data_IF_792648468009
#
_entry.id   IF_792648468009
#
_cell.length_a   1.000
_cell.length_b   1.000
_cell.length_c   1.000
_cell.angle_alpha   90.00
_cell.angle_beta   90.00
_cell.angle_gamma   90.00
#
_symmetry.space_group_name_H-M   'P 1'
#
loop_
_entity.id
_entity.type
_entity.pdbx_description
1 polymer ?
#
# COMPACT_ATOMS: atom_id res chain seq x y z
N UNK A 1 20.43 -1.03 -39.28
CA UNK A 1 19.32 -1.85 -38.96
C UNK A 1 18.73 -1.35 -37.48
N UNK A 2 17.67 -0.11 -37.28
CA UNK A 2 16.97 -0.43 -36.06
C UNK A 2 16.45 -1.69 -35.61
N UNK A 3 16.87 -2.13 -34.33
CA UNK A 3 16.09 -3.07 -33.92
C UNK A 3 14.94 -2.39 -33.16
N UNK A 4 14.51 -3.43 -33.42
CA UNK A 4 12.83 -3.02 -32.77
C UNK A 4 12.38 -3.48 -31.32
N UNK A 5 12.49 -2.49 -30.26
CA UNK A 5 12.38 -2.80 -28.81
C UNK A 5 11.10 -3.05 -28.66
N UNK A 6 10.63 -4.47 -27.87
CA UNK A 6 9.16 -4.94 -26.95
C UNK A 6 9.39 -4.40 -25.63
N UNK A 7 8.73 -4.02 -25.14
CA UNK A 7 8.25 -3.46 -23.58
C UNK A 7 7.07 -4.67 -23.02
N UNK A 8 6.60 -4.56 -21.94
CA UNK A 8 5.96 -4.97 -20.93
C UNK A 8 5.21 -3.87 -20.45
N UNK A 9 3.68 -3.72 -19.56
CA UNK A 9 3.55 -3.02 -18.74
C UNK A 9 1.52 -3.60 -18.49
N UNK A 10 1.48 -3.67 -17.22
CA UNK A 10 0.62 -4.15 -16.84
C UNK A 10 -0.42 -3.75 -16.08
N UNK A 11 -1.64 -3.78 -16.29
CA UNK A 11 -2.79 -3.06 -15.99
C UNK A 11 -4.14 -4.08 -14.94
N UNK A 12 -4.20 -4.10 -14.13
CA UNK A 12 -5.32 -4.91 -12.64
C UNK A 12 -7.02 -4.49 -13.77
N UNK A 13 -7.25 -5.95 -13.96
CA UNK A 13 -8.91 -5.91 -14.52
C UNK A 13 -9.73 -5.18 -13.75
N UNK A 14 -10.45 -5.03 -12.46
CA UNK A 14 -11.49 -4.26 -11.77
C UNK A 14 -10.66 -3.21 -11.23
N UNK A 15 -9.61 -2.45 -11.61
CA UNK A 15 -9.13 -1.31 -10.75
C UNK A 15 -8.32 -0.53 -11.92
N UNK A 16 -9.17 1.01 -11.70
CA UNK A 16 -8.89 2.19 -12.91
C UNK A 16 -7.52 2.87 -12.20
N UNK A 17 -6.49 2.39 -13.49
CA UNK A 17 -5.16 3.25 -13.04
C UNK A 17 -4.62 3.99 -14.04
N UNK A 18 -3.63 4.69 -13.75
CA UNK A 18 -2.67 5.53 -14.65
C UNK A 18 -1.56 5.42 -14.61
N UNK A 19 -0.51 5.24 -15.41
CA UNK A 19 0.87 5.09 -15.65
C UNK A 19 1.05 6.34 -16.69
N UNK A 20 1.97 6.42 -16.02
CA UNK A 20 3.00 7.60 -16.96
C UNK A 20 4.61 6.84 -17.10
N UNK A 21 4.55 7.09 -18.24
CA UNK A 21 7.05 6.73 -18.41
C UNK A 21 7.11 7.42 -19.08
N UNK A 22 8.28 7.75 -18.98
CA UNK A 22 9.60 8.48 -20.14
C UNK A 22 9.24 7.46 -20.96
N UNK A 23 9.53 8.33 -22.44
CA UNK A 23 10.05 7.23 -23.29
C UNK A 23 11.19 8.65 -24.29
N UNK A 24 12.28 7.56 -23.64
CA UNK A 24 13.50 8.81 -24.53
C UNK A 24 13.85 7.79 -25.81
N UNK A 25 14.19 9.02 -26.45
CA UNK A 25 14.56 8.94 -28.05
C UNK A 25 15.96 9.22 -28.24
N UNK A 26 16.89 9.38 -29.50
CA UNK A 26 17.75 9.51 -29.99
C UNK A 26 17.63 10.20 -31.17
N UNK A 27 17.92 10.74 -32.28
CA UNK A 27 18.14 11.93 -33.18
C UNK A 27 16.87 11.44 -34.17
N UNK A 28 16.08 11.83 -34.17
CA UNK A 28 14.58 11.95 -34.68
C UNK A 28 14.73 13.48 -35.08
N UNK A 29 14.58 13.81 -36.27
CA UNK A 29 14.19 15.31 -36.59
C UNK A 29 13.20 15.74 -36.40
N UNK A 30 12.05 15.13 -36.92
CA UNK A 30 10.87 15.21 -36.84
C UNK A 30 9.73 14.68 -35.83
N UNK A 31 10.32 14.44 -34.65
CA UNK A 31 9.55 13.98 -33.17
C UNK A 31 9.35 12.32 -33.37
N UNK A 32 8.51 11.75 -32.68
CA UNK A 32 7.55 9.88 -32.66
C UNK A 32 6.39 10.65 -32.59
N UNK A 33 5.58 9.65 -33.45
CA UNK A 33 3.88 9.24 -33.36
C UNK A 33 3.98 7.99 -32.68
N UNK A 34 2.31 7.89 -31.65
CA UNK A 34 2.14 6.85 -30.78
C UNK A 34 0.69 6.83 -31.24
N UNK A 35 0.79 4.93 -31.61
CA UNK A 35 -0.46 4.68 -31.87
C UNK A 35 -0.38 3.41 -31.19
N UNK A 36 -2.00 3.16 -31.37
CA UNK A 36 -2.22 1.99 -30.10
C UNK A 36 -3.65 1.22 -31.09
N UNK A 37 -3.48 0.03 -30.42
CA UNK A 37 -4.68 -1.05 -30.76
C UNK A 37 -5.19 -1.55 -29.56
N UNK A 38 -5.63 -0.53 -28.62
CA UNK A 38 -6.12 -0.74 -27.10
C UNK A 38 -7.76 -0.49 -27.62
N UNK A 39 -8.56 -0.95 -26.67
CA UNK A 39 -10.24 -0.99 -26.61
C UNK A 39 -10.30 0.18 -25.62
N UNK A 40 -11.36 1.08 -26.07
CA UNK A 40 -12.13 2.12 -25.64
C UNK A 40 -11.97 2.69 -23.83
N UNK A 41 -11.81 1.75 -23.33
CA UNK A 41 -11.45 1.97 -21.88
C UNK A 41 -9.88 1.93 -21.58
N UNK A 42 -9.01 2.27 -22.69
CA UNK A 42 -7.95 2.95 -22.28
C UNK A 42 -7.79 4.50 -22.73
N UNK A 43 -6.91 5.40 -22.28
CA UNK A 43 -6.96 6.44 -23.14
C UNK A 43 -5.28 6.99 -23.00
N UNK A 44 -5.22 7.14 -24.30
CA UNK A 44 -3.53 7.70 -24.31
C UNK A 44 -3.19 9.54 -24.88
N UNK A 45 -2.31 9.52 -23.60
CA UNK A 45 -2.01 10.94 -23.98
C UNK A 45 -0.57 11.01 -24.20
N UNK A 46 0.27 11.40 -25.02
CA UNK A 46 1.65 11.96 -25.27
C UNK A 46 2.05 13.08 -25.95
N UNK A 47 2.61 13.31 -25.08
CA UNK A 47 3.37 15.34 -24.88
C UNK A 47 4.89 14.97 -25.41
N UNK A 48 5.05 15.00 -26.77
CA UNK A 48 6.52 15.44 -27.25
C UNK A 48 7.55 16.67 -26.92
N UNK A 49 8.57 16.97 -26.11
CA UNK A 49 9.59 17.73 -26.30
C UNK A 49 10.63 17.60 -27.15
N UNK A 50 10.43 18.00 -28.40
CA UNK A 50 11.39 18.17 -29.69
C UNK A 50 13.03 18.06 -28.99
N UNK A 51 13.14 19.60 -28.13
CA UNK A 51 14.34 20.07 -27.60
C UNK A 51 15.36 19.14 -26.73
N UNK A 52 14.32 17.79 -26.08
CA UNK A 52 14.72 17.15 -24.92
C UNK A 52 15.11 15.12 -25.80
N UNK A 53 14.18 15.07 -26.78
CA UNK A 53 14.26 13.88 -27.49
C UNK A 53 13.33 13.06 -26.39
N UNK A 54 12.76 13.34 -25.83
CA UNK A 54 11.81 12.80 -24.70
C UNK A 54 10.23 12.89 -25.22
N UNK A 55 9.47 11.79 -25.05
CA UNK A 55 7.88 11.82 -24.92
C UNK A 55 7.52 11.62 -23.54
N UNK A 56 6.55 12.32 -22.40
CA UNK A 56 5.69 12.02 -21.79
C UNK A 56 4.77 10.64 -22.18
N UNK A 57 4.42 9.88 -21.69
CA UNK A 57 3.20 9.11 -21.89
C UNK A 57 2.20 8.39 -20.91
N UNK A 58 1.29 9.21 -20.98
CA UNK A 58 0.29 8.88 -20.12
C UNK A 58 -0.68 8.03 -20.48
N UNK A 59 -1.09 6.78 -19.66
CA UNK A 59 -1.80 5.43 -20.45
C UNK A 59 -2.83 5.24 -19.14
N UNK A 60 -3.75 5.52 -19.30
CA UNK A 60 -5.42 6.08 -18.22
C UNK A 60 -6.09 4.68 -18.62
N UNK A 61 -6.27 3.86 -17.53
CA UNK A 61 -6.90 2.45 -17.90
C UNK A 61 -8.61 2.85 -16.70
N UNK A 62 -10.10 2.33 -17.64
CA UNK A 62 -11.06 2.29 -16.81
C UNK A 62 -11.68 1.30 -16.49
N UNK A 63 -11.86 0.57 -15.07
CA UNK A 63 -12.20 -0.51 -15.36
C UNK A 63 -14.03 -0.33 -15.31
N UNK A 64 -14.60 0.66 -15.27
CA UNK A 64 -15.89 1.16 -15.39
C UNK A 64 -16.57 0.39 -17.24
N UNK A 65 -15.90 0.72 -17.80
CA UNK A 65 -15.92 0.72 -19.41
C UNK A 65 -15.32 -0.43 -19.91
N UNK A 66 -14.37 -1.52 -19.52
CA UNK A 66 -13.93 -2.44 -19.62
C UNK A 66 -14.86 -3.58 -20.25
N UNK A 67 -14.42 -4.24 -21.39
CA UNK A 67 -14.88 -5.42 -21.92
C UNK A 67 -14.46 -6.28 -21.19
N UNK A 68 -15.95 -7.28 -21.11
CA UNK A 68 -15.75 -8.42 -20.85
C UNK A 68 -14.92 -9.65 -21.10
N UNK A 69 -14.14 -9.54 -22.37
CA UNK A 69 -13.12 -9.85 -22.32
C UNK A 69 -11.78 -9.14 -23.67
N UNK A 70 -10.74 -9.31 -23.16
CA UNK A 70 -9.75 -8.52 -23.93
C UNK A 70 -9.29 -9.33 -24.86
N UNK A 71 -10.17 -10.38 -25.55
CA UNK A 71 -9.77 -11.41 -26.56
C UNK A 71 -10.35 -10.76 -28.01
N UNK A 72 -9.23 -10.40 -28.32
CA UNK A 72 -9.54 -9.93 -30.26
C UNK A 72 -9.05 -8.47 -30.06
N UNK A 73 -8.10 -7.85 -29.22
CA UNK A 73 -7.61 -6.60 -28.98
C UNK A 73 -5.92 -7.13 -29.49
N UNK A 74 -5.29 -6.69 -30.10
CA UNK A 74 -3.73 -6.52 -30.05
C UNK A 74 -3.00 -6.11 -28.98
N UNK A 75 -3.74 -5.23 -27.94
CA UNK A 75 -2.96 -4.88 -26.83
C UNK A 75 -1.70 -4.24 -26.72
N UNK A 76 -1.46 -3.20 -28.20
CA UNK A 76 0.17 -2.76 -28.36
C UNK A 76 -0.24 -1.15 -28.62
N UNK A 77 0.88 -0.50 -27.84
CA UNK A 77 1.34 0.37 -28.04
C UNK A 77 2.30 0.81 -29.00
N UNK A 78 2.79 1.73 -30.24
CA UNK A 78 3.62 1.47 -31.21
C UNK A 78 4.00 3.23 -31.05
N UNK A 79 4.80 2.77 -31.01
CA UNK A 79 6.22 4.56 -31.30
C UNK A 79 6.58 4.33 -32.56
N UNK A 80 6.51 5.29 -33.65
CA UNK A 80 7.35 5.16 -34.63
C UNK A 80 7.20 6.39 -35.28
N UNK A 81 8.54 6.43 -35.89
CA UNK A 81 9.14 7.35 -36.76
C UNK A 81 8.14 8.32 -37.42
N UNK A 82 8.18 9.67 -36.70
CA UNK A 82 7.27 10.48 -38.22
C UNK A 82 7.35 10.96 -39.50
N UNK A 83 8.99 10.84 -39.75
CA UNK A 83 8.83 10.62 -41.20
C UNK A 83 9.45 9.37 -42.01
N UNK A 84 9.12 8.20 -41.22
CA UNK A 84 9.20 6.98 -41.67
C UNK A 84 8.33 6.11 -41.43
N UNK A 85 7.53 6.06 -40.64
CA UNK A 85 6.44 5.46 -39.97
C UNK A 85 7.24 3.87 -39.76
N UNK A 86 8.48 3.55 -39.24
CA UNK A 86 9.11 2.52 -38.95
C UNK A 86 8.59 2.21 -37.32
N UNK A 87 8.28 1.21 -36.70
CA UNK A 87 8.17 1.20 -35.72
C UNK A 87 9.45 1.32 -34.78
N UNK A 88 9.34 2.05 -33.76
CA UNK A 88 10.56 2.11 -33.11
C UNK A 88 10.92 1.34 -31.83
N UNK A 89 9.11 1.21 -31.32
CA UNK A 89 9.17 0.49 -29.41
C UNK A 89 7.54 0.40 -29.92
N UNK A 90 7.32 -1.09 -29.72
CA UNK A 90 6.46 -1.53 -28.79
C UNK A 90 6.11 -1.80 -27.57
N UNK A 91 5.01 -1.00 -26.44
CA UNK A 91 4.41 -1.51 -25.65
C UNK A 91 3.23 -2.85 -25.88
N UNK A 92 3.62 -3.76 -25.28
CA UNK A 92 2.55 -4.91 -24.91
C UNK A 92 1.58 -4.73 -23.39
N UNK A 93 0.36 -4.13 -23.60
CA UNK A 93 -0.04 -4.06 -22.57
C UNK A 93 -1.15 -5.03 -22.09
N UNK A 94 -0.83 -6.23 -20.80
CA UNK A 94 -0.89 -6.90 -20.10
C UNK A 94 -1.93 -6.79 -18.89
N UNK A 95 -3.28 -7.65 -19.04
CA UNK A 95 -4.41 -7.36 -18.19
C UNK A 95 -3.99 -8.51 -17.06
N UNK A 96 -4.19 -8.32 -16.23
CA UNK A 96 -4.13 -9.53 -14.70
C UNK A 96 -4.76 -8.79 -13.43
N UNK A 97 -4.85 -10.40 -13.00
CA UNK A 97 -5.90 -11.07 -11.77
C UNK A 97 -5.65 -9.74 -10.46
N UNK A 98 -4.04 -10.10 -10.19
CA UNK A 98 -2.86 -9.76 -8.80
C UNK A 98 -1.51 -8.87 -9.54
N UNK A 99 -1.23 -7.39 -8.82
CA UNK A 99 -0.54 -7.22 -10.12
C UNK A 99 0.60 -8.20 -8.76
N UNK A 100 2.17 -8.55 -9.44
CA UNK A 100 2.38 -8.94 -8.97
C UNK A 100 3.87 -7.79 -8.22
N UNK A 101 3.93 -7.58 -6.97
CA UNK A 101 4.49 -6.96 -6.48
C UNK A 101 6.55 -6.86 -6.46
N UNK A 102 6.50 -7.10 -8.08
CA UNK A 102 8.17 -6.36 -8.43
C UNK A 102 8.00 -4.72 -8.60
N UNK A 103 8.46 -4.07 -8.05
CA UNK A 103 8.98 -2.76 -8.36
C UNK A 103 9.85 -2.52 -10.16
N UNK A 104 9.06 -2.82 -10.54
CA UNK A 104 9.94 -2.50 -12.09
C UNK A 104 9.85 -0.96 -12.03
N UNK A 105 10.77 -0.44 -11.96
CA UNK A 105 10.97 0.89 -12.82
C UNK A 105 10.53 1.28 -13.79
N UNK A 106 10.03 1.38 -14.35
CA UNK A 106 9.05 2.20 -15.60
C UNK A 106 9.30 3.30 -15.74
N UNK A 107 9.71 4.11 -14.95
CA UNK A 107 10.32 5.91 -14.74
C UNK A 107 10.95 6.10 -16.26
N UNK A 108 11.55 5.91 -16.80
CA UNK A 108 12.76 6.18 -17.80
C UNK A 108 12.60 4.80 -19.28
N UNK A 109 12.27 4.65 -19.89
CA UNK A 109 13.03 3.81 -21.02
C UNK A 109 13.75 4.34 -21.72
N UNK A 110 14.85 4.38 -21.65
CA UNK A 110 15.74 4.45 -22.77
C UNK A 110 15.74 3.54 -24.16
N UNK A 111 15.43 4.69 -25.14
CA UNK A 111 15.80 3.59 -26.62
C UNK A 111 17.43 4.45 -27.00
N UNK A 112 18.15 3.35 -27.52
CA UNK A 112 19.06 3.94 -28.31
C UNK A 112 19.13 3.30 -29.32
N UNK A 113 19.63 3.71 -30.23
CA UNK A 113 19.97 3.80 -31.64
C UNK A 113 21.48 3.84 -31.83
N UNK A 114 22.15 3.20 -31.42
CA UNK A 114 23.48 3.33 -31.33
C UNK A 114 23.87 3.63 -32.66
N UNK A 115 24.32 4.74 -32.75
CA UNK A 115 25.18 5.61 -34.55
C UNK A 115 26.48 6.11 -33.52
N UNK A 116 28.09 5.51 -32.98
CA UNK A 116 28.86 6.44 -33.31
C UNK A 116 30.16 5.75 -33.33
N UNK A 117 30.45 6.45 -34.58
CA UNK A 117 31.28 5.58 -35.54
C UNK A 117 33.44 6.45 -34.93
N UNK A 118 33.57 5.78 -34.04
CA UNK A 118 35.21 5.57 -34.31
C UNK A 118 35.57 4.28 -33.41
N UNK A 119 36.20 3.89 -34.35
CA UNK A 119 36.67 2.22 -34.28
C UNK A 119 35.61 1.20 -33.09
N UNK A 120 34.63 0.82 -34.07
CA UNK A 120 33.78 -0.59 -33.57
C UNK A 120 34.95 -1.83 -33.84
N UNK A 121 34.84 -2.09 -32.24
CA UNK A 121 35.09 -3.82 -31.75
C UNK A 121 34.42 -4.64 -32.56
N UNK A 122 34.40 -4.81 -33.97
CA UNK A 122 33.42 -5.65 -34.87
C UNK A 122 33.79 -6.91 -35.55
N UNK A 123 33.36 -7.80 -36.00
CA UNK A 123 33.31 -8.53 -37.04
C UNK A 123 33.30 -7.92 -38.39
N UNK A 124 34.39 -7.60 -38.86
CA UNK A 124 34.08 -6.84 -40.53
C UNK A 124 33.39 -7.82 -41.76
N UNK A 125 32.92 -9.23 -41.41
CA UNK A 125 32.48 -9.78 -42.09
C UNK A 125 30.98 -9.89 -41.99
N UNK A 126 30.33 -9.98 -40.86
CA UNK A 126 28.98 -10.11 -40.27
C UNK A 126 28.45 -8.83 -39.33
N UNK A 127 29.03 -7.52 -39.51
CA UNK A 127 28.75 -6.45 -38.88
C UNK A 127 28.94 -6.79 -37.15
N UNK A 128 28.87 -8.16 -37.18
CA UNK A 128 28.94 -7.90 -35.25
C UNK A 128 29.92 -7.65 -34.53
N UNK A 129 29.06 -6.95 -33.27
CA UNK A 129 30.32 -6.40 -32.57
C UNK A 129 31.07 -8.17 -31.59
N UNK A 130 32.17 -8.10 -31.88
CA UNK A 130 33.01 -8.99 -30.84
C UNK A 130 32.44 -9.17 -29.59
N UNK A 131 32.16 -9.88 -28.85
CA UNK A 131 32.44 -10.47 -27.43
C UNK A 131 33.39 -11.80 -27.40
N UNK A 132 33.91 -11.95 -26.06
CA UNK A 132 34.23 -13.26 -25.24
C UNK A 132 32.83 -13.88 -24.67
N UNK A 133 32.19 -13.50 -24.40
CA UNK A 133 30.58 -14.26 -23.64
C UNK A 133 29.65 -14.73 -24.35
N UNK A 134 29.75 -14.40 -26.07
CA UNK A 134 29.15 -15.09 -26.96
C UNK A 134 30.05 -15.72 -28.36
N UNK A 135 29.91 -17.09 -27.56
CA UNK A 135 30.71 -18.16 -28.32
C UNK A 135 30.74 -17.83 -29.79
N UNK A 136 29.46 -17.56 -30.99
CA UNK A 136 29.73 -17.28 -32.24
C UNK A 136 30.64 -15.67 -32.21
N UNK A 137 30.51 -14.77 -31.80
CA UNK A 137 31.19 -13.56 -31.81
C UNK A 137 32.68 -13.33 -31.12
N UNK A 138 32.84 -14.37 -30.64
CA UNK A 138 34.58 -14.64 -30.59
C UNK A 138 35.37 -13.92 -31.24
N UNK A 139 36.15 -13.20 -31.15
CA UNK A 139 37.07 -12.82 -32.32
C UNK A 139 38.20 -13.95 -32.32
N UNK A 140 38.88 -14.32 -33.72
CA UNK A 140 39.60 -15.57 -34.13
C UNK A 140 41.18 -14.85 -35.09
N UNK A 141 42.03 -15.47 -35.02
CA UNK A 141 42.45 -14.96 -35.83
C UNK A 141 42.93 -16.03 -37.03
N UNK A 142 43.27 -15.46 -37.81
CA UNK A 142 43.41 -16.90 -39.19
C UNK A 142 45.08 -16.60 -39.09
N UNK A 143 46.28 -17.45 -38.81
CA UNK A 143 47.17 -17.16 -38.48
C UNK A 143 48.22 -17.40 -39.62
N UNK A 144 47.91 -17.74 -41.26
CA UNK A 144 48.41 -17.29 -42.20
C UNK A 144 48.48 -16.35 -42.65
N UNK A 145 47.63 -15.26 -42.22
CA UNK A 145 47.37 -13.89 -42.50
C UNK A 145 46.98 -12.70 -41.18
N UNK A 146 46.88 -13.45 -39.77
CA UNK A 146 46.79 -12.68 -39.28
C UNK A 146 45.44 -10.98 -39.22
N UNK A 147 44.18 -11.69 -39.88
CA UNK A 147 43.27 -10.77 -40.34
C UNK A 147 42.53 -11.80 -38.90
N UNK A 148 41.31 -10.79 -38.60
CA UNK A 148 40.68 -11.65 -37.69
C UNK A 148 39.05 -10.96 -37.91
N UNK A 149 38.72 -12.54 -37.56
CA UNK A 149 37.43 -12.54 -37.90
C UNK A 149 36.54 -13.35 -36.91
N UNK A 150 34.97 -13.43 -36.98
CA UNK A 150 33.96 -13.85 -35.60
C UNK A 150 33.90 -15.28 -35.57
N UNK A 151 33.89 -16.51 -34.86
CA UNK A 151 33.70 -17.34 -34.50
C UNK A 151 32.78 -18.08 -35.68
N UNK A 152 31.91 -17.78 -35.62
CA UNK A 152 30.22 -18.09 -36.81
C UNK A 152 31.14 -17.86 -37.49
N UNK A 153 31.30 -16.52 -38.55
CA UNK A 153 32.40 -16.59 -40.03
C UNK A 153 33.63 -17.36 -40.06
N UNK A 154 34.24 -17.97 -39.23
CA UNK A 154 35.17 -18.96 -39.75
C UNK A 154 34.42 -20.52 -39.78
N UNK A 155 33.30 -20.55 -39.43
CA UNK A 155 33.26 -21.65 -39.55
C UNK A 155 31.76 -21.43 -40.93
N UNK A 156 31.40 -20.57 -41.29
CA UNK A 156 30.72 -20.06 -42.20
C UNK A 156 31.73 -20.37 -43.54
N UNK A 157 32.84 -19.32 -43.21
CA UNK A 157 33.50 -19.41 -44.62
C UNK A 157 34.35 -21.35 -44.71
N UNK A 158 34.61 -21.89 -44.06
CA UNK A 158 34.95 -23.13 -43.69
C UNK A 158 34.09 -24.33 -44.52
N UNK A 159 32.71 -23.87 -44.23
CA UNK A 159 31.49 -24.66 -44.26
C UNK A 159 31.70 -24.12 -46.28
N UNK A 160 31.92 -22.83 -46.83
CA UNK A 160 31.79 -23.02 -48.13
C UNK A 160 33.08 -23.26 -49.11
N UNK A 161 34.40 -23.62 -48.44
CA UNK A 161 35.39 -24.06 -48.99
C UNK A 161 35.44 -25.25 -49.70
N UNK A 162 35.73 -25.96 -50.84
CA UNK A 162 35.96 -27.11 -51.62
C UNK A 162 36.59 -27.72 -50.21
N UNK A 163 37.64 -27.18 -49.43
CA UNK A 163 38.22 -28.59 -48.69
C UNK A 163 37.77 -28.00 -47.59
N UNK A 164 37.31 -28.36 -47.24
CA UNK A 164 36.60 -28.67 -45.30
C UNK A 164 37.50 -28.74 -44.32
N UNK A 165 38.64 -28.57 -44.69
CA UNK A 165 40.28 -28.35 -43.68
C UNK A 165 40.45 -27.48 -43.85
N UNK A 166 40.32 -26.04 -44.42
CA UNK A 166 40.97 -25.13 -45.04
C UNK A 166 39.80 -23.87 -44.73
N UNK A 167 40.23 -22.55 -44.94
CA UNK A 167 39.64 -21.41 -44.40
C UNK A 167 40.34 -20.11 -45.50
N UNK A 168 39.76 -19.69 -46.44
CA UNK A 168 40.42 -18.89 -47.22
C UNK A 168 39.94 -17.52 -46.40
N UNK A 169 40.70 -16.35 -46.09
CA UNK A 169 40.72 -15.19 -45.44
C UNK A 169 39.41 -14.29 -46.54
N UNK A 170 38.55 -13.65 -46.33
CA UNK A 170 37.66 -12.83 -46.68
C UNK A 170 38.57 -11.61 -47.43
N UNK A 171 39.66 -11.36 -46.50
CA UNK A 171 40.09 -9.76 -46.73
C UNK A 171 41.23 -9.95 -47.98
N UNK A 172 42.26 -11.15 -47.92
CA UNK A 172 43.70 -11.07 -48.59
C UNK A 172 43.40 -12.61 -49.16
N UNK A 173 42.68 -13.02 -48.93
CA UNK A 173 42.15 -14.49 -49.35
C UNK A 173 43.74 -15.57 -49.55
N UNK A 174 44.29 -15.69 -48.55
CA UNK A 174 45.47 -16.03 -48.23
C UNK A 174 44.34 -17.52 -47.13
N UNK A 175 44.77 -18.73 -47.92
CA UNK A 175 44.47 -19.96 -46.94
C UNK A 175 45.25 -20.26 -45.91
N UNK A 176 44.19 -20.36 -45.00
CA UNK A 176 44.98 -21.18 -43.64
C UNK A 176 44.26 -22.94 -43.33
N UNK A 177 45.19 -23.66 -43.75
CA UNK A 177 44.86 -25.12 -43.15
C UNK A 177 44.78 -25.67 -41.77
N UNK A 178 43.70 -24.61 -41.25
CA UNK A 178 43.24 -25.59 -39.99
C UNK A 178 41.45 -25.25 -40.16
N UNK A 179 41.16 -26.07 -39.07
CA UNK A 179 39.65 -26.13 -38.64
C UNK A 179 38.97 -24.64 -37.73
N UNK A 180 37.95 -24.42 -37.83
CA UNK A 180 37.53 -23.15 -37.73
C UNK A 180 37.31 -23.40 -36.13
N UNK A 181 36.76 -24.74 -35.65
CA UNK A 181 36.83 -24.66 -33.83
C UNK A 181 38.38 -24.58 -33.73
N UNK A 182 39.28 -25.17 -34.01
CA UNK A 182 41.32 -24.86 -33.48
C UNK A 182 41.61 -23.50 -33.95
N UNK A 183 40.95 -22.25 -34.78
CA UNK A 183 41.62 -20.67 -34.76
C UNK A 183 41.79 -20.62 -33.43
N UNK A 184 42.81 -19.71 -32.85
CA UNK A 184 42.95 -19.11 -31.90
C UNK A 184 42.05 -17.90 -31.60
N UNK A 185 41.89 -17.65 -30.45
CA UNK A 185 41.45 -16.23 -29.57
C UNK A 185 41.90 -15.23 -29.95
N UNK A 186 41.70 -14.38 -30.33
CA UNK A 186 42.35 -12.49 -30.38
C UNK A 186 41.88 -12.35 -29.10
N UNK A 187 42.92 -12.34 -28.13
CA UNK A 187 43.18 -11.88 -26.92
C UNK A 187 43.28 -10.43 -26.78
N UNK A 188 43.80 -10.07 -27.63
CA UNK A 188 44.45 -8.54 -27.76
C UNK A 188 42.69 -7.84 -27.72
N UNK A 189 41.84 -8.24 -28.88
CA UNK A 189 40.60 -7.22 -28.76
C UNK A 189 39.88 -8.18 -27.50
N UNK A 190 39.90 -9.19 -27.22
CA UNK A 190 39.12 -9.40 -25.92
C UNK A 190 39.29 -8.82 -25.25
N UNK A 191 40.88 -8.44 -24.69
CA UNK A 191 41.16 -7.51 -22.94
C UNK A 191 40.96 -6.47 -23.62
N UNK A 192 40.57 -5.81 -25.02
CA UNK A 192 40.06 -4.04 -25.51
C UNK A 192 38.93 -4.47 -24.87
N UNK A 193 37.64 -5.62 -25.21
CA UNK A 193 36.41 -5.64 -25.19
C UNK A 193 36.31 -5.22 -23.41
N UNK A 194 36.79 -6.05 -22.83
CA UNK A 194 36.98 -6.44 -21.05
C UNK A 194 37.10 -4.85 -20.77
N UNK A 195 38.53 -4.16 -20.39
CA UNK A 195 38.62 -2.77 -20.88
C UNK A 195 37.35 -1.41 -20.97
N UNK A 196 36.87 -1.74 -21.89
CA UNK A 196 35.93 -1.07 -22.51
C UNK A 196 34.85 -1.33 -21.56
N UNK A 197 34.43 -2.53 -21.41
CA UNK A 197 33.26 -2.76 -20.53
C UNK A 197 33.31 -2.15 -19.17
N UNK A 198 34.56 -2.39 -18.47
CA UNK A 198 34.99 -2.37 -17.17
C UNK A 198 35.13 -0.75 -16.75
N UNK A 199 35.58 -0.16 -17.78
CA UNK A 199 35.31 1.33 -18.16
C UNK A 199 33.78 1.99 -18.25
N UNK A 200 33.10 1.64 -19.30
CA UNK A 200 31.93 1.80 -19.38
C UNK A 200 31.15 1.86 -17.94
N UNK A 201 30.82 0.59 -17.39
CA UNK A 201 30.43 0.70 -15.94
C UNK A 201 30.88 1.68 -15.27
N UNK A 202 32.37 1.81 -14.91
CA UNK A 202 32.39 2.96 -14.09
C UNK A 202 32.20 3.76 -14.63
N UNK A 203 31.98 4.56 -15.09
CA UNK A 203 31.68 5.98 -16.15
C UNK A 203 29.62 5.74 -15.98
N UNK A 204 28.80 4.82 -15.69
CA UNK A 204 27.71 4.58 -15.81
C UNK A 204 27.32 5.14 -13.99
N UNK A 205 27.97 4.06 -13.16
CA UNK A 205 28.28 4.37 -12.10
C UNK A 205 28.63 5.97 -11.51
N UNK A 206 29.33 6.62 -12.00
CA UNK A 206 29.83 8.03 -11.95
C UNK A 206 28.72 8.88 -12.30
N UNK A 207 28.38 8.18 -13.36
CA UNK A 207 27.05 9.16 -13.75
C UNK A 207 25.77 9.25 -13.06
N UNK A 208 25.79 8.30 -12.61
CA UNK A 208 24.38 7.91 -11.73
C UNK A 208 25.05 8.05 -9.79
N UNK A 209 25.29 9.71 -10.20
CA UNK A 209 25.56 10.75 -9.23
C UNK A 209 23.56 10.26 -8.42
N UNK A 210 22.90 10.05 -7.66
CA UNK A 210 22.07 10.12 -6.83
C UNK A 210 20.79 11.12 -7.28
N UNK A 211 19.96 10.64 -8.55
CA UNK A 211 19.24 11.54 -8.88
C UNK A 211 18.06 11.99 -8.08
N UNK A 212 18.02 13.22 -7.64
CA UNK A 212 17.09 13.84 -6.47
C UNK A 212 16.06 14.66 -7.11
N UNK A 213 14.68 14.57 -7.03
CA UNK A 213 13.58 15.32 -7.84
C UNK A 213 13.47 16.43 -7.30
N UNK A 214 13.69 16.77 -5.84
CA UNK A 214 13.86 18.27 -5.61
C UNK A 214 15.13 17.97 -4.28
N UNK A 215 16.00 18.48 -4.94
CA UNK A 215 17.68 18.80 -4.63
C UNK A 215 17.06 20.10 -3.36
N UNK A 216 17.80 19.84 -2.49
CA UNK A 216 17.85 21.21 -1.59
C UNK A 216 18.78 22.17 -2.11
N UNK A 217 19.33 21.63 -2.73
CA UNK A 217 20.89 22.42 -3.45
C UNK A 217 21.19 22.35 -4.75
N UNK A 218 20.69 22.69 -5.81
CA UNK A 218 20.80 22.37 -7.03
C UNK A 218 21.99 22.34 -7.34
N UNK A 219 22.83 21.14 -7.97
CA UNK A 219 23.99 21.04 -9.07
C UNK A 219 23.99 21.82 -9.84
N UNK A 220 25.69 22.98 -10.54
CA UNK A 220 25.39 23.65 -11.58
C UNK A 220 25.42 22.83 -12.47
N UNK A 221 26.26 21.72 -12.86
CA UNK A 221 26.16 21.31 -13.96
C UNK A 221 24.72 19.67 -14.33
N UNK A 222 23.76 20.15 -13.08
CA UNK A 222 22.84 19.29 -13.31
C UNK A 222 21.95 19.85 -12.19
N UNK A 223 20.82 20.49 -12.52
CA UNK A 223 19.62 20.87 -11.45
C UNK A 223 18.38 19.73 -11.06
N UNK A 224 18.76 18.14 -11.33
CA UNK A 224 18.34 17.21 -9.93
C UNK A 224 19.78 16.47 -9.54
N UNK A 225 20.83 17.07 -8.98
CA UNK A 225 21.88 16.87 -8.45
C UNK A 225 21.55 17.35 -7.10
N UNK A 226 21.55 16.78 -6.31
CA UNK A 226 22.01 17.62 -5.08
C UNK A 226 23.56 17.88 -4.50
N UNK A 227 23.99 19.07 -4.35
CA UNK A 227 25.33 19.44 -4.26
C UNK A 227 25.95 19.53 -2.82
N UNK A 228 26.81 18.92 -2.52
CA UNK A 228 27.98 19.08 -1.32
C UNK A 228 29.17 19.77 -1.53
N UNK A 229 29.14 19.95 -2.42
CA UNK A 229 30.50 21.07 -2.89
C UNK A 229 30.42 22.79 -3.40
N UNK A 230 30.95 23.68 -2.85
CA UNK A 230 30.78 25.01 -3.34
C UNK A 230 32.29 25.35 -4.02
N UNK A 231 32.40 25.82 -5.24
CA UNK A 231 33.57 26.05 -5.76
C UNK A 231 34.67 27.59 -5.24
N UNK A 232 35.06 28.15 -4.75
CA UNK A 232 35.06 29.43 -4.10
C UNK A 232 35.18 29.97 -5.48
N UNK A 233 36.20 29.66 -6.77
CA UNK A 233 36.46 30.24 -7.52
C UNK A 233 35.87 30.26 -8.97
N UNK A 234 34.97 29.18 -8.88
CA UNK A 234 33.65 29.15 -10.01
C UNK A 234 32.59 29.88 -9.31
N UNK A 235 32.85 30.29 -7.91
CA UNK A 235 30.84 30.57 -7.37
C UNK A 235 29.91 29.60 -7.27
N UNK A 236 29.91 28.68 -7.68
CA UNK A 236 28.77 27.91 -7.56
C UNK A 236 28.64 26.45 -7.30
N UNK A 237 27.86 25.69 -7.30
CA UNK A 237 27.80 24.64 -6.40
C UNK A 237 27.94 23.14 -7.37
N UNK A 238 28.35 22.33 -6.64
CA UNK A 238 28.05 20.84 -7.11
C UNK A 238 28.28 20.10 -6.53
N UNK A 239 27.45 18.64 -7.28
CA UNK A 239 27.70 17.19 -6.25
C UNK A 239 29.14 16.66 -6.21
N UNK A 240 29.28 16.02 -5.88
CA UNK A 240 30.93 15.20 -5.95
C UNK A 240 31.11 14.97 -7.03
N UNK A 241 30.64 14.15 -7.77
CA UNK A 241 30.89 13.82 -9.15
C UNK A 241 30.95 14.76 -10.23
N UNK A 242 30.25 15.78 -9.83
CA UNK A 242 29.77 16.62 -11.22
C UNK A 242 31.52 17.70 -10.80
N UNK A 243 31.74 18.08 -9.56
CA UNK A 243 32.76 18.69 -9.03
C UNK A 243 34.27 17.53 -9.45
N UNK A 244 34.25 16.68 -9.54
CA UNK A 244 35.63 15.73 -9.95
C UNK A 244 35.44 15.87 -11.34
N UNK A 245 34.61 15.88 -12.04
CA UNK A 245 34.39 15.70 -13.60
C UNK A 245 34.98 17.20 -14.27
N UNK A 246 34.54 18.36 -13.58
CA UNK A 246 34.65 19.59 -13.66
C UNK A 246 36.47 19.96 -13.47
N UNK A 247 36.78 19.48 -12.26
CA UNK A 247 38.08 19.89 -11.62
C UNK A 247 39.01 19.05 -11.78
N UNK A 248 38.81 18.12 -12.60
CA UNK A 248 39.61 16.93 -12.69
C UNK A 248 40.95 17.38 -13.33
N UNK A 249 40.51 18.52 -14.19
CA UNK A 249 41.81 18.62 -15.11
C UNK A 249 42.83 19.85 -14.53
N UNK A 250 43.85 20.26 -14.96
CA UNK A 250 44.84 20.66 -14.39
C UNK A 250 45.56 21.84 -14.62
N UNK A 251 44.48 22.57 -15.30
CA UNK A 251 44.00 24.06 -15.13
C UNK A 251 42.99 24.35 -13.90
N UNK A 252 41.98 23.76 -13.52
CA UNK A 252 40.64 24.19 -12.84
C UNK A 252 41.21 23.03 -11.62
N UNK A 253 42.29 22.06 -11.18
CA UNK A 253 42.49 20.99 -9.95
C UNK A 253 43.06 22.26 -9.19
N UNK A 254 43.30 23.05 -9.17
CA UNK A 254 43.92 24.43 -8.16
C UNK A 254 42.55 24.87 -7.36
N UNK A 255 41.15 24.71 -8.27
CA UNK A 255 40.02 25.89 -7.26
C UNK A 255 39.80 25.02 -6.25
N UNK A 256 39.65 25.92 -4.87
CA UNK A 256 39.70 25.63 -3.71
C UNK A 256 37.90 25.61 -3.18
N UNK A 257 37.66 24.58 -2.65
CA UNK A 257 36.19 24.13 -2.28
C UNK A 257 35.61 24.54 -0.75
N UNK A 258 34.61 24.77 -0.39
CA UNK A 258 33.98 24.16 0.93
C UNK A 258 33.02 23.35 0.77
N UNK A 259 32.16 23.00 2.24
CA UNK A 259 31.02 22.25 1.87
C UNK A 259 29.80 23.20 1.79
N UNK A 260 28.86 22.79 0.80
CA UNK A 260 27.36 23.96 0.60
C UNK A 260 27.21 24.28 1.55
N UNK A 261 26.90 23.22 2.57
CA UNK A 261 26.52 23.96 4.43
C UNK A 261 27.17 25.15 4.68
N UNK A 262 28.60 25.33 4.24
CA UNK A 262 29.87 26.40 5.17
C UNK A 262 29.54 27.41 4.02
N UNK A 263 28.90 27.81 2.97
CA UNK A 263 29.14 28.55 2.14
C UNK A 263 28.32 29.80 2.64
N UNK A 264 29.49 31.16 2.75
CA UNK A 264 29.24 32.34 3.40
C UNK A 264 27.99 32.93 2.29
N UNK A 265 26.80 33.67 2.74
CA UNK A 265 25.89 34.40 2.05
C UNK A 265 26.96 35.32 1.11
N UNK A 266 26.17 35.74 0.52
CA UNK A 266 27.11 36.94 -0.85
C UNK A 266 26.52 38.24 -0.53
N UNK A 267 27.26 38.85 -0.13
CA UNK A 267 26.70 41.14 0.16
C UNK A 267 26.36 41.05 -1.43
N UNK A 268 25.47 41.90 -1.29
CA UNK A 268 24.51 42.26 -2.80
C UNK A 268 25.25 43.42 -2.64
N UNK A 269 25.66 44.40 -3.90
CA UNK A 269 25.69 45.63 -4.23
C UNK A 269 24.59 46.63 -3.31
N UNK A 270 24.71 47.81 -3.15
CA UNK A 270 23.92 48.92 -2.78
C UNK A 270 23.11 49.41 -3.97
N UNK A 271 21.95 49.46 -4.05
CA UNK A 271 20.79 50.20 -5.56
C UNK A 271 21.31 51.56 -5.51
N UNK A 272 21.39 52.20 -4.09
CA UNK A 272 22.03 53.35 -4.56
C UNK A 272 22.89 54.03 -4.45
N UNK A 273 23.85 53.39 -4.02
CA UNK A 273 25.67 53.19 -3.93
C UNK A 273 26.13 52.08 -4.88
N UNK A 274 26.31 52.12 -6.33
CA UNK A 274 26.60 50.93 -7.22
C UNK A 274 28.13 50.61 -7.17
N UNK A 275 28.69 51.36 -6.27
CA UNK A 275 30.61 51.24 -6.52
C UNK A 275 30.83 50.78 -4.79
N UNK A 276 29.46 50.56 -3.92
CA UNK A 276 29.48 49.71 -2.55
C UNK A 276 28.84 48.98 -2.29
N UNK A 277 29.17 47.60 -1.32
CA UNK A 277 28.52 46.66 -1.19
C UNK A 277 27.35 47.17 0.28
N UNK A 278 26.50 46.23 0.93
CA UNK A 278 25.88 46.67 1.42
C UNK A 278 26.46 45.65 2.73
N UNK A 279 26.68 46.58 3.99
CA UNK A 279 27.35 46.20 5.14
C UNK A 279 26.55 45.99 6.39
N UNK A 280 25.63 46.75 6.56
CA UNK A 280 24.54 46.78 7.31
C UNK A 280 23.11 46.76 7.13
N UNK A 281 22.53 46.35 8.00
CA UNK A 281 20.92 46.04 8.34
C UNK A 281 20.08 46.94 9.30
N UNK A 282 19.34 47.97 8.96
CA UNK A 282 19.00 48.89 9.31
C UNK A 282 17.48 48.22 10.80
N UNK A 283 17.44 48.51 12.20
CA UNK A 283 16.62 47.71 13.15
C UNK A 283 15.21 48.54 13.14
N UNK A 284 15.08 49.49 12.60
CA UNK A 284 14.49 50.71 12.96
C UNK A 284 13.03 49.80 11.86
N UNK A 285 11.89 49.75 12.42
CA UNK A 285 10.51 49.29 12.17
C UNK A 285 9.94 50.34 11.83
N UNK A 286 10.28 51.63 11.84
CA UNK A 286 9.18 52.88 11.19
C UNK A 286 10.18 53.49 10.23
N UNK A 287 11.81 53.04 9.73
CA UNK A 287 12.31 53.07 9.29
C UNK A 287 11.72 54.00 7.29
N UNK A 288 12.06 55.03 7.09
CA UNK A 288 11.35 55.50 5.84
C UNK A 288 12.15 55.28 4.69
N UNK A 289 13.09 54.83 4.40
CA UNK A 289 13.84 54.28 3.52
C UNK A 289 13.31 52.78 2.79
N UNK A 290 13.55 52.75 1.56
CA UNK A 290 13.33 51.71 0.30
C UNK A 290 13.79 50.37 0.79
N UNK A 291 14.71 50.40 1.54
CA UNK A 291 15.29 49.09 1.97
C UNK A 291 15.42 49.33 3.28
N UNK A 292 15.50 47.88 4.46
CA UNK A 292 16.29 48.01 5.70
C UNK A 292 17.96 47.50 5.17
N UNK A 293 18.11 47.03 3.94
CA UNK A 293 19.73 47.27 3.71
C UNK A 293 20.75 48.55 3.13
N UNK A 294 21.80 48.76 3.93
CA UNK A 294 22.14 49.94 3.86
C UNK A 294 23.56 49.56 3.61
N UNK A 295 24.74 50.40 3.17
CA UNK A 295 25.55 50.83 2.80
C UNK A 295 26.41 52.25 4.04
N UNK A 296 28.03 52.20 3.89
CA UNK A 296 28.14 52.92 4.74
C UNK A 296 27.79 54.34 5.03
N UNK A 297 27.15 54.87 2.97
CA UNK A 297 26.80 56.16 2.78
C UNK A 297 25.38 56.28 2.96
N UNK A 298 24.73 55.00 2.78
CA UNK A 298 23.14 55.24 3.25
C UNK A 298 22.95 55.74 4.74
N UNK A 299 23.68 55.07 5.73
CA UNK A 299 24.00 55.11 7.02
C UNK A 299 23.95 56.51 7.00
N UNK A 300 25.12 57.47 6.33
CA UNK A 300 25.10 58.77 6.86
C UNK A 300 24.03 59.89 6.46
N UNK A 301 23.20 58.93 5.11
CA UNK A 301 22.12 60.17 4.30
C UNK A 301 20.75 59.24 4.55
N UNK A 302 20.45 58.06 4.21
CA UNK A 302 18.74 57.84 4.34
C UNK A 302 18.63 57.46 5.81
N UNK A 303 19.47 56.74 6.60
CA UNK A 303 19.59 56.08 7.76
C UNK A 303 19.94 56.89 9.07
N UNK A 304 20.14 58.26 8.58
CA UNK A 304 20.53 58.90 9.68
C UNK A 304 19.91 58.99 11.16
N UNK A 305 20.10 58.61 12.39
CA UNK A 305 20.03 58.38 13.45
C UNK A 305 19.50 57.26 13.84
N UNK A 306 19.22 55.91 12.82
CA UNK A 306 18.98 54.88 12.73
C UNK A 306 19.46 53.52 13.77
N UNK A 307 19.33 52.80 14.10
CA UNK A 307 19.86 52.05 14.99
C UNK A 307 20.08 50.77 13.59
N UNK A 308 21.37 50.62 13.32
CA UNK A 308 21.81 49.45 12.52
C UNK A 308 22.38 48.23 13.29
N UNK A 309 22.41 46.91 12.61
CA UNK A 309 23.40 46.00 13.05
C UNK A 309 24.02 45.51 11.94
N UNK A 310 25.82 44.95 11.97
CA UNK A 310 25.85 44.38 10.80
C UNK A 310 25.25 42.99 10.13
N UNK A 311 25.26 43.13 8.58
CA UNK A 311 24.40 42.15 7.96
C UNK A 311 24.74 40.73 8.33
N UNK A 312 25.96 40.22 8.81
CA UNK A 312 26.86 39.23 9.13
C UNK A 312 25.66 38.53 10.45
N UNK A 313 26.32 39.99 11.61
CA UNK A 313 25.07 39.29 12.86
C UNK A 313 23.77 39.10 12.26
N UNK A 314 22.93 39.66 11.91
CA UNK A 314 21.42 40.01 11.17
C UNK A 314 21.19 38.46 10.54
N UNK A 315 22.55 38.13 9.72
CA UNK A 315 22.08 36.60 9.04
C UNK A 315 22.25 35.51 10.27
N UNK A 316 23.60 35.93 10.93
CA UNK A 316 23.73 34.81 12.13
C UNK A 316 22.17 34.53 12.75
N UNK A 317 21.32 35.64 13.39
CA UNK A 317 20.51 35.74 14.35
C UNK A 317 18.96 34.93 13.55
N UNK A 318 19.10 35.51 12.29
CA UNK A 318 17.79 34.53 11.70
C UNK A 318 18.57 32.81 10.97
N UNK A 319 19.67 32.62 11.00
CA UNK A 319 20.08 31.77 10.75
C UNK A 319 19.42 30.62 12.10
N UNK A 320 19.77 31.26 13.23
CA UNK A 320 19.53 30.89 14.48
C UNK A 320 17.88 30.13 14.98
N UNK A 321 17.32 31.50 14.23
CA UNK A 321 15.46 31.49 14.29
C UNK A 321 15.20 30.42 13.57
N UNK A 322 15.36 30.33 12.26
CA UNK A 322 15.29 29.09 11.69
C UNK A 322 15.58 27.95 12.01
N UNK A 323 16.52 27.96 12.46
CA UNK A 323 17.25 26.65 13.06
C UNK A 323 16.32 26.08 13.94
N UNK A 324 15.82 27.06 14.69
CA UNK A 324 14.89 26.67 16.04
C UNK A 324 13.62 26.14 15.32
N UNK A 325 13.15 27.12 14.69
CA UNK A 325 11.68 26.70 14.08
C UNK A 325 11.90 25.08 13.33
N UNK A 326 12.44 24.92 12.58
CA UNK A 326 13.07 23.67 11.65
C UNK A 326 12.63 22.34 12.86
N UNK A 327 13.36 22.93 14.00
CA UNK A 327 13.66 21.61 14.71
C UNK A 327 12.34 21.79 15.73
N UNK A 328 11.61 22.59 15.42
CA UNK A 328 9.92 22.92 16.28
C UNK A 328 9.23 21.92 15.11
N UNK A 329 9.26 22.39 14.05
CA UNK A 329 8.40 22.01 12.98
C UNK A 329 8.36 20.30 12.87
N UNK A 330 9.57 20.05 12.75
CA UNK A 330 10.34 18.67 12.73
C UNK A 330 9.38 17.49 13.93
N UNK A 331 9.54 17.96 14.83
CA UNK A 331 8.98 17.20 15.98
C UNK A 331 7.61 17.37 16.20
N UNK A 332 7.03 18.86 15.67
CA UNK A 332 5.33 19.18 15.50
C UNK A 332 4.71 17.80 14.14
N UNK A 333 5.49 17.70 13.38
CA UNK A 333 5.13 16.79 12.08
C UNK A 333 5.13 15.08 12.94
N UNK A 334 6.55 14.80 13.88
CA UNK A 334 6.63 13.37 13.98
C UNK A 334 5.28 13.18 15.13
N UNK A 335 4.71 14.22 15.99
CA UNK A 335 3.65 14.00 16.82
C UNK A 335 2.31 13.65 16.07
N UNK A 336 2.42 14.69 14.73
CA UNK A 336 0.97 14.70 14.31
C UNK A 336 0.45 13.27 13.38
N UNK A 337 2.00 12.94 12.70
CA UNK A 337 2.09 11.61 12.32
C UNK A 337 1.42 9.91 13.67
N UNK A 338 2.01 10.53 14.69
CA UNK A 338 1.69 8.97 15.83
C UNK A 338 0.43 9.22 15.90
N UNK A 339 -0.39 10.72 16.05
CA UNK A 339 -1.42 10.60 16.25
C UNK A 339 -2.32 10.27 15.43
N UNK A 340 -1.98 10.50 14.01
CA UNK A 340 -2.89 10.49 12.65
C UNK A 340 -2.73 8.57 12.82
N UNK A 341 -1.78 7.96 13.18
CA UNK A 341 -1.72 6.30 13.16
C UNK A 341 -2.73 5.66 14.41
N UNK A 342 -3.06 6.81 15.01
CA UNK A 342 -3.85 6.49 16.41
C UNK A 342 -4.91 6.59 16.11
N UNK A 343 -5.49 7.66 15.08
CA UNK A 343 -7.26 7.90 14.97
C UNK A 343 -7.18 6.95 13.71
N UNK A 344 -6.40 6.76 12.74
CA UNK A 344 -6.64 4.84 11.82
C UNK A 344 -6.67 3.95 12.55
N UNK A 345 -5.98 3.80 13.27
CA UNK A 345 -6.07 2.67 14.40
C UNK A 345 -7.60 2.01 15.09
N UNK A 346 -8.13 3.62 15.82
CA UNK A 346 -9.11 3.31 16.35
C UNK A 346 -10.54 3.61 15.20
N UNK A 347 -10.45 4.21 14.13
CA UNK A 347 -11.51 3.96 12.95
C UNK A 347 -11.47 2.10 12.60
N UNK A 348 -10.54 2.09 12.39
CA UNK A 348 -9.99 0.35 11.87
C UNK A 348 -10.76 -0.33 12.87
N UNK A 349 -10.52 -0.30 14.27
CA UNK A 349 -11.20 -0.83 15.48
C UNK A 349 -12.81 -0.83 15.20
N UNK A 350 -13.61 0.34 14.96
CA UNK A 350 -14.91 0.37 15.29
C UNK A 350 -15.41 -0.39 13.95
N UNK A 351 -14.74 -1.21 13.23
CA UNK A 351 -15.77 -1.74 12.22
C UNK A 351 -16.37 -2.93 12.67
N UNK A 352 -17.74 -3.21 12.47
CA UNK A 352 -18.23 -4.76 12.92
C UNK A 352 -17.78 -5.88 13.02
N UNK A 353 -16.64 -5.68 12.28
CA UNK A 353 -16.21 -7.40 12.49
C UNK A 353 -14.54 -7.25 13.46
N UNK A 354 -14.52 -6.55 14.19
CA UNK A 354 -13.50 -6.32 15.43
C UNK A 354 -13.63 -7.09 16.50
N UNK A 355 -12.85 -7.56 17.08
CA UNK A 355 -12.75 -8.75 18.00
C UNK A 355 -13.72 -8.30 19.11
N UNK A 356 -13.23 -7.33 19.38
CA UNK A 356 -13.82 -6.40 20.21
C UNK A 356 -15.57 -6.00 20.49
N UNK A 357 -15.67 -5.74 18.78
CA UNK A 357 -17.45 -5.61 18.71
C UNK A 357 -18.09 -6.94 18.84
N UNK A 358 -17.21 -7.99 18.23
CA UNK A 358 -18.25 -9.71 18.49
C UNK A 358 -17.85 -10.12 19.85
N UNK A 359 -17.25 -9.62 19.86
CA UNK A 359 -16.99 -9.84 21.95
C UNK A 359 -18.10 -9.02 22.73
N UNK A 360 -18.27 -7.61 22.35
CA UNK A 360 -19.65 -6.92 23.11
C UNK A 360 -21.13 -7.76 22.54
N UNK A 361 -21.09 -8.06 21.44
CA UNK A 361 -22.77 -8.93 20.55
C UNK A 361 -22.41 -10.07 21.54
N UNK A 362 -21.49 -10.64 21.49
CA UNK A 362 -21.67 -12.36 21.96
C UNK A 362 -21.59 -12.00 23.41
N UNK A 363 -21.54 -11.27 24.65
CA UNK A 363 -21.62 -10.81 25.86
C UNK A 363 -23.40 -10.50 25.87
N UNK A 364 -23.72 -9.39 25.09
CA UNK A 364 -25.12 -8.89 24.76
C UNK A 364 -26.34 -10.42 24.64
N UNK A 365 -25.43 -11.28 23.62
CA UNK A 365 -26.47 -12.42 23.81
C UNK A 365 -26.64 -13.03 24.72
N UNK A 366 -25.76 -14.08 25.40
CA UNK A 366 -25.23 -14.15 26.46
C UNK A 366 -26.34 -13.69 27.91
N UNK A 367 -26.00 -12.30 27.85
CA UNK A 367 -26.86 -11.93 29.08
C UNK A 367 -28.80 -11.90 28.99
N UNK A 368 -28.86 -11.82 27.41
CA UNK A 368 -30.54 -12.28 27.32
C UNK A 368 -31.09 -13.65 27.14
N UNK A 369 -30.01 -14.37 26.94
CA UNK A 369 -29.80 -16.04 26.69
C UNK A 369 -30.39 -15.94 28.68
N UNK A 370 -29.70 -15.81 29.60
CA UNK A 370 -29.45 -16.01 30.41
C UNK A 370 -30.88 -15.74 31.31
N UNK A 371 -30.74 -14.30 31.13
CA UNK A 371 -32.46 -13.85 31.38
C UNK A 371 -33.31 -14.80 30.88
N UNK A 372 -33.37 -14.98 29.98
CA UNK A 372 -34.72 -15.66 29.26
C UNK A 372 -34.52 -17.22 30.18
N UNK A 373 -33.23 -17.92 30.24
CA UNK A 373 -33.24 -19.15 31.14
C UNK A 373 -34.19 -19.28 32.62
N UNK A 374 -33.24 -18.00 33.10
CA UNK A 374 -34.16 -17.74 34.68
C UNK A 374 -35.63 -17.39 34.53
N UNK A 375 -35.83 -17.03 33.48
CA UNK A 375 -37.97 -16.51 33.66
C UNK A 375 -38.44 -17.92 33.46
N UNK A 376 -37.32 -18.93 32.31
CA UNK A 376 -38.54 -20.22 32.08
C UNK A 376 -37.97 -21.01 33.67
N UNK A 377 -36.83 -20.81 34.48
CA UNK A 377 -36.86 -21.91 35.29
C UNK A 377 -38.01 -21.49 36.08
N UNK A 378 -38.04 -19.79 36.47
CA UNK A 378 -38.98 -19.75 37.76
C UNK A 378 -40.54 -20.47 37.26
N UNK A 379 -41.02 -19.73 36.05
CA UNK A 379 -42.34 -20.93 35.64
C UNK A 379 -42.34 -22.08 36.01
N UNK A 380 -41.05 -22.97 35.76
CA UNK A 380 -41.37 -24.42 35.95
C UNK A 380 -41.44 -24.87 37.97
N UNK A 381 -40.75 -23.84 38.50
CA UNK A 381 -40.37 -23.62 39.85
C UNK A 381 -42.47 -23.51 40.45
N UNK A 382 -42.24 -22.48 39.88
CA UNK A 382 -43.73 -22.32 40.09
C UNK A 382 -45.07 -23.20 39.72
N UNK A 383 -45.13 -24.12 38.35
CA UNK A 383 -45.78 -24.82 38.03
C UNK A 383 -45.76 -26.36 38.77
N UNK A 384 -44.02 -26.19 39.27
CA UNK A 384 -44.33 -27.57 39.89
C UNK A 384 -44.91 -27.74 41.36
N UNK A 385 -44.21 -26.43 41.81
CA UNK A 385 -45.03 -26.14 43.46
C UNK A 385 -46.70 -26.34 43.30
N UNK A 386 -47.05 -25.56 42.17
CA UNK A 386 -48.77 -25.96 42.30
C UNK A 386 -49.35 -27.29 42.03
N UNK A 387 -48.11 -28.18 41.32
CA UNK A 387 -48.69 -29.32 40.75
C UNK A 387 -48.58 -30.47 41.93
N UNK A 388 -47.79 -30.34 43.07
CA UNK A 388 -47.40 -30.41 44.16
C UNK A 388 -48.57 -30.45 45.25
N UNK A 389 -48.95 -29.38 44.98
CA UNK A 389 -50.50 -28.30 45.72
C UNK A 389 -51.58 -29.74 45.45
N UNK A 390 -51.74 -29.36 44.18
CA UNK A 390 -52.96 -30.15 43.96
C UNK A 390 -53.11 -31.72 43.43
N UNK A 391 -51.88 -32.61 43.95
CA UNK A 391 -51.81 -33.60 43.87
C UNK A 391 -51.98 -34.02 45.16
N UNK A 392 -51.25 -33.02 46.56
CA UNK A 392 -52.19 -33.06 47.66
C UNK A 392 -53.62 -33.54 48.05
N UNK A 393 -53.95 -32.11 47.25
CA UNK A 393 -55.44 -32.17 47.78
C UNK A 393 -56.07 -33.40 46.63
N UNK A 394 -55.96 -33.88 45.70
CA UNK A 394 -55.96 -34.98 45.39
C UNK A 394 -56.37 -36.35 46.14
N UNK A 395 -54.96 -36.45 46.65
CA UNK A 395 -54.59 -37.48 47.70
C UNK A 395 -55.80 -37.40 48.62
N UNK A 396 -56.27 -36.51 49.18
CA UNK A 396 -56.80 -36.07 50.25
C UNK A 396 -58.08 -35.92 49.94
N UNK A 397 -58.96 -35.74 49.02
CA UNK A 397 -60.11 -35.72 48.60
C UNK A 397 -60.18 -37.46 48.15
N UNK A 398 -59.35 -38.38 48.02
CA UNK A 398 -59.24 -39.93 47.60
C UNK A 398 -59.79 -40.70 48.76
N UNK A 399 -58.62 -40.19 49.87
CA UNK A 399 -58.48 -40.65 51.55
C UNK A 399 -60.04 -40.32 51.86
N UNK A 400 -60.49 -39.20 52.03
CA UNK A 400 -62.13 -39.09 52.57
C UNK A 400 -63.25 -39.71 52.15
N UNK A 401 -63.39 -39.90 50.00
CA UNK A 401 -64.43 -40.60 49.70
C UNK A 401 -64.17 -42.02 49.98
N UNK A 402 -62.89 -42.77 50.09
CA UNK A 402 -62.83 -44.22 50.95
C UNK A 402 -63.18 -44.29 52.26
N UNK A 403 -62.96 -43.68 53.28
CA UNK A 403 -63.89 -42.97 54.07
C UNK A 403 -65.33 -42.94 54.28
N UNK A 404 -65.67 -41.96 53.46
CA UNK A 404 -67.34 -42.42 53.09
C UNK A 404 -68.03 -43.31 52.81
N UNK A 405 -67.04 -43.90 51.59
CA UNK A 405 -67.65 -45.27 51.56
C UNK A 405 -67.69 -46.60 52.50
N UNK A 406 -66.50 -46.31 53.38
CA UNK A 406 -66.51 -47.24 54.45
C UNK A 406 -67.48 -47.28 55.26
N UNK A 407 -67.92 -45.94 55.45
CA UNK A 407 -68.34 -45.00 56.67
C UNK A 407 -70.42 -45.55 55.90
N UNK A 408 -70.37 -45.28 54.91
CA UNK A 408 -71.82 -45.90 54.32
C UNK A 408 -72.06 -47.19 54.36
N UNK A 409 -71.30 -47.68 54.13
CA UNK A 409 -71.29 -49.55 54.26
C UNK A 409 -71.70 -50.04 55.73
N UNK A 410 -71.02 -49.56 56.75
CA UNK A 410 -71.01 -49.95 57.98
C UNK A 410 -72.87 -49.25 58.85
N UNK A 411 -73.02 -47.82 57.74
CA UNK A 411 -74.68 -47.64 57.79
C UNK A 411 -75.41 -48.56 57.77
N UNK A 412 -75.08 -49.02 56.33
CA UNK A 412 -76.30 -49.84 55.31
C UNK A 412 -76.22 -51.52 56.18
N UNK A 413 -75.26 -51.68 56.79
CA UNK A 413 -74.91 -53.26 57.41
C UNK A 413 -75.90 -53.02 58.60
N UNK A 414 -76.33 -51.83 59.48
CA UNK A 414 -76.92 -51.41 60.88
C UNK A 414 -78.76 -51.64 59.97
N UNK A 415 -78.69 -50.47 59.22
CA UNK A 415 -79.86 -50.65 58.82
C UNK A 415 -80.42 -52.22 58.09
N UNK A 416 -79.34 -53.22 56.93
CA UNK A 416 -80.37 -54.43 57.08
C UNK A 416 -80.21 -55.24 58.23
N UNK A 417 -79.24 -55.13 58.99
CA UNK A 417 -79.65 -56.33 60.08
C UNK A 417 -80.39 -56.07 61.26
N UNK A 418 -80.42 -54.65 61.66
CA UNK A 418 -81.27 -54.09 62.87
C UNK A 418 -80.98 -54.56 64.54
N UNK A 419 -79.82 -54.90 64.29
CA UNK A 419 -78.97 -55.74 65.38
C UNK A 419 -78.31 -54.73 66.46
N UNK A 420 -77.92 -53.80 65.97
CA UNK A 420 -77.35 -52.78 67.21
C UNK A 420 -78.20 -51.60 66.86
N UNK A 421 -79.10 -51.27 66.04
CA UNK A 421 -79.98 -50.07 66.49
C UNK A 421 -79.92 -48.81 67.51
N UNK A 422 -79.84 -49.60 68.55
CA UNK A 422 -80.12 -48.69 70.35
C UNK A 422 -78.86 -48.25 70.20
N UNK A 423 -77.34 -48.48 69.52
CA UNK A 423 -76.38 -48.12 69.77
C UNK A 423 -75.58 -47.59 68.76
N UNK A 424 -76.27 -46.70 67.69
CA UNK A 424 -75.89 -45.79 66.99
C UNK A 424 -74.94 -44.50 66.71
N UNK A 425 -75.43 -44.08 67.99
CA UNK A 425 -74.35 -42.50 68.29
C UNK A 425 -73.27 -42.03 67.45
N UNK A 426 -72.07 -43.12 67.80
CA UNK A 426 -70.99 -43.10 67.69
C UNK A 426 -70.64 -43.42 65.83
N UNK A 427 -71.68 -44.22 65.12
CA UNK A 427 -71.90 -44.41 63.72
C UNK A 427 -71.91 -42.79 63.17
N UNK A 428 -73.24 -42.45 63.83
CA UNK A 428 -74.35 -41.16 63.01
C UNK A 428 -73.18 -39.95 63.13
N UNK A 429 -72.11 -39.94 64.65
CA UNK A 429 -70.95 -39.02 64.67
C UNK A 429 -70.14 -39.10 63.35
N UNK A 430 -69.46 -40.51 63.50
CA UNK A 430 -68.97 -40.29 62.18
C UNK A 430 -69.15 -40.22 60.83
N UNK A 431 -70.18 -40.30 60.66
CA UNK A 431 -70.81 -39.92 59.39
C UNK A 431 -70.98 -38.33 59.30
N UNK A 432 -71.74 -37.64 60.02
CA UNK A 432 -71.94 -36.39 60.50
C UNK A 432 -70.36 -35.99 60.05
N UNK A 433 -69.55 -35.80 60.61
CA UNK A 433 -68.08 -35.50 60.40
C UNK A 433 -67.63 -35.69 59.32
N UNK A 434 -67.87 -36.20 58.48
CA UNK A 434 -67.61 -36.66 57.14
C UNK A 434 -68.34 -36.15 55.77
N UNK A 435 -69.55 -35.39 56.17
CA UNK A 435 -70.73 -35.13 55.48
C UNK A 435 -70.24 -33.37 55.26
N UNK A 436 -69.40 -33.41 54.52
CA UNK A 436 -68.62 -31.91 53.91
C UNK A 436 -68.74 -31.71 52.35
N UNK A 437 -69.00 -30.50 52.37
CA UNK A 437 -69.31 -30.46 50.91
C UNK A 437 -67.91 -29.71 50.42
N UNK A 438 -66.95 -30.58 49.58
CA UNK A 438 -65.65 -30.18 48.65
C UNK A 438 -65.45 -29.59 47.52
N UNK A 439 -65.59 -28.30 47.59
CA UNK A 439 -65.35 -27.33 46.34
C UNK A 439 -63.52 -27.11 45.72
N UNK A 440 -63.28 -27.91 44.50
CA UNK A 440 -62.15 -27.91 43.84
C UNK A 440 -62.09 -26.55 42.84
N UNK A 441 -61.43 -25.53 43.46
CA UNK A 441 -60.96 -24.61 42.37
C UNK A 441 -60.30 -24.73 41.02
N UNK A 442 -60.22 -24.56 39.75
CA UNK A 442 -60.03 -24.60 39.09
C UNK A 442 -58.03 -23.90 39.06
N UNK A 443 -57.11 -24.72 38.12
CA UNK A 443 -55.87 -24.10 38.37
C UNK A 443 -56.07 -23.38 36.80
N UNK A 444 -55.28 -21.96 36.97
CA UNK A 444 -55.27 -20.68 35.99
C UNK A 444 -53.84 -20.81 35.74
N UNK A 445 -53.54 -20.57 34.45
CA UNK A 445 -52.20 -20.30 33.89
C UNK A 445 -51.61 -19.01 34.48
N UNK A 446 -50.18 -19.03 35.00
CA UNK A 446 -49.44 -17.72 35.30
C UNK A 446 -49.66 -16.40 34.23
N UNK A 447 -49.59 -15.47 34.60
CA UNK A 447 -49.40 -14.58 33.08
C UNK A 447 -47.88 -13.89 33.20
N UNK A 448 -47.65 -13.38 32.30
CA UNK A 448 -46.08 -12.96 31.77
C UNK A 448 -45.53 -11.87 33.31
N UNK A 449 -46.49 -11.36 33.27
CA UNK A 449 -46.22 -10.11 34.96
C UNK A 449 -45.96 -10.80 35.94
N UNK A 450 -46.95 -11.98 36.06
CA UNK A 450 -46.36 -12.51 37.01
C UNK A 450 -45.64 -13.13 37.46
N UNK A 451 -44.85 -14.05 36.05
CA UNK A 451 -43.59 -14.68 35.99
C UNK A 451 -42.35 -13.61 36.34
N UNK A 452 -42.12 -12.22 35.49
CA UNK A 452 -41.38 -11.53 35.62
C UNK A 452 -41.87 -10.35 36.79
N UNK A 453 -42.50 -10.11 37.48
CA UNK A 453 -42.65 -9.30 38.37
C UNK A 453 -43.04 -10.03 39.70
N UNK A 454 -41.88 -10.84 40.26
CA UNK A 454 -41.31 -11.49 41.76
C UNK A 454 -41.52 -10.80 42.91
N UNK A 455 -42.13 -9.45 42.81
CA UNK A 455 -41.39 -8.13 44.19
C UNK A 455 -43.05 -8.07 44.67
N UNK A 456 -43.86 -8.25 43.96
CA UNK A 456 -45.54 -7.85 44.59
C UNK A 456 -46.32 -9.34 45.04
N UNK A 457 -45.99 -9.38 46.67
CA UNK A 457 -46.60 -10.29 47.33
C UNK A 457 -48.20 -10.37 46.75
N UNK A 458 -47.87 -11.40 45.81
CA UNK A 458 -49.08 -12.22 45.43
C UNK A 458 -49.60 -13.31 46.81
N UNK A 459 -50.31 -12.99 47.40
CA UNK A 459 -51.11 -14.18 48.31
C UNK A 459 -51.52 -15.78 47.74
N UNK A 460 -50.68 -16.26 48.00
CA UNK A 460 -50.48 -17.79 47.40
C UNK A 460 -52.43 -17.67 46.93
N UNK A 461 -52.81 -17.63 45.95
CA UNK A 461 -54.26 -18.59 46.18
C UNK A 461 -53.96 -19.81 45.72
N UNK A 462 -53.53 -20.78 46.73
CA UNK A 462 -53.35 -21.97 47.12
C UNK A 462 -54.42 -22.41 46.61
N UNK A 463 -54.70 -23.84 46.00
CA UNK A 463 -55.68 -24.86 45.93
C UNK A 463 -55.73 -25.26 46.71
N UNK A 464 -57.04 -24.35 47.63
CA UNK A 464 -57.73 -24.81 48.98
C UNK A 464 -58.98 -25.59 48.81
N UNK A 465 -59.53 -27.07 49.40
CA UNK A 465 -60.16 -27.75 50.00
C UNK A 465 -60.79 -26.53 50.83
N UNK A 466 -62.36 -26.04 50.44
CA UNK A 466 -63.06 -25.18 50.83
C UNK A 466 -63.87 -26.43 51.55
N UNK A 467 -64.27 -26.89 52.58
CA UNK A 467 -65.15 -27.48 53.34
C UNK A 467 -66.18 -26.37 54.35
N UNK A 468 -67.33 -26.94 54.08
CA UNK A 468 -68.52 -26.18 54.43
C UNK A 468 -69.41 -27.09 55.19
N UNK A 469 -69.57 -27.03 56.64
CA UNK A 469 -70.42 -27.61 57.24
C UNK A 469 -71.90 -28.01 56.58
N UNK A 470 -72.09 -29.23 56.29
CA UNK A 470 -73.75 -29.19 55.95
C UNK A 470 -74.85 -28.93 57.51
N UNK A 471 -74.95 -28.30 57.47
CA UNK A 471 -76.26 -27.53 58.60
C UNK A 471 -77.36 -29.00 58.18
N UNK A 472 -77.45 -30.14 58.58
CA UNK A 472 -78.70 -30.92 58.52
C UNK A 472 -79.73 -30.57 59.85
N UNK A 473 -80.67 -29.68 59.87
CA UNK A 473 -81.87 -29.43 60.39
C UNK A 473 -82.48 -28.30 60.03
N UNK A 474 -83.75 -28.62 59.39
CA UNK A 474 -84.79 -27.82 59.17
C UNK A 474 -86.16 -28.26 59.19
N UNK A 475 -86.57 -28.33 60.48
CA UNK A 475 -87.61 -29.02 61.03
C UNK A 475 -88.12 -30.31 61.35
#
# INVERSE_FOLDING_TARGET
>A
MCTLSTKEIQFKKDVSREEVFEVKWNNFSKGVSTTHDLPPCFQILSASSPLQNLSLVKVSYDSTDAPATFDGYKMNIIFSEISSKIPILIFKVKMVDNLQTEAQDLNVIRVFPEIANDESLECKVCVAPFSDNIQGNVPRILPACGHTICHTCALTLQKQSTNKLSIACPFDRTVTNVIAANLPRNFAIVELIRERGERAELAEKKKAAEICEDPINPCYENPKHESTKYCKTCEVDFCDNCFLSAHSSKIFSSHQFDSVSHRRFRLLKCSDHSNQFISHFCIEKKCKASTPLCCNTCIESLHENHSTIPVEKRAEDNEHQLTKLLKTLNSTEENMKKSLQTAEKNVKCLNNNSNEYQRLVTTIKLHFEQKTEEAIKKLDDLLKSKKECLEKVEKDIQSDLEQIKEAKKDIEKVLERKDTLLFTQEIVKNGEALCKEGKVVPFSMPSLQEIVNSQSAMTPRTARRVLSPKTWFGS
#
